data_IF_765416443315
#
_entry.id   IF_765416443315
#
_cell.length_a   1.000
_cell.length_b   1.000
_cell.length_c   1.000
_cell.angle_alpha   90.00
_cell.angle_beta   90.00
_cell.angle_gamma   90.00
#
_symmetry.space_group_name_H-M   'P 1'
#
loop_
_entity.id
_entity.type
_entity.pdbx_description
1 polymer ?
#
# COMPACT_ATOMS: atom_id res chain seq x y z
N UNK A 1 18.29 -1.58 -11.27
CA UNK A 1 17.23 -2.17 -11.13
C UNK A 1 16.48 -1.01 -10.76
N UNK A 2 14.93 -0.64 -11.43
CA UNK A 2 14.55 0.14 -11.20
C UNK A 2 13.23 0.14 -10.37
N UNK A 3 13.74 0.52 -8.63
CA UNK A 3 13.08 -0.24 -7.80
C UNK A 3 11.89 0.73 -7.80
N UNK A 4 10.82 0.22 -7.34
CA UNK A 4 9.23 0.87 -7.31
C UNK A 4 9.13 1.84 -6.35
N UNK A 5 8.52 2.76 -6.70
CA UNK A 5 8.73 4.05 -5.83
C UNK A 5 8.29 3.28 -4.28
N UNK A 6 8.32 3.62 -3.29
CA UNK A 6 7.96 3.20 -1.48
C UNK A 6 7.82 4.57 -1.06
N UNK A 7 6.02 4.90 -0.21
CA UNK A 7 6.08 6.17 0.34
C UNK A 7 5.04 5.78 1.84
N UNK A 8 5.71 6.59 2.79
CA UNK A 8 4.69 6.09 3.87
C UNK A 8 3.61 6.95 4.21
N UNK A 9 2.07 6.48 4.51
CA UNK A 9 1.18 7.19 4.51
C UNK A 9 1.27 8.29 6.04
N UNK A 10 2.12 7.77 6.64
CA UNK A 10 2.39 8.53 7.82
C UNK A 10 3.07 9.94 7.99
N UNK A 11 3.69 9.92 7.06
CA UNK A 11 4.57 10.90 6.51
C UNK A 11 3.48 12.40 6.02
N UNK A 12 2.70 12.13 5.02
CA UNK A 12 1.60 12.50 4.86
C UNK A 12 0.58 13.48 5.96
N UNK A 13 0.31 12.36 6.75
CA UNK A 13 -0.40 12.69 8.05
C UNK A 13 0.15 13.39 8.94
N UNK A 14 1.77 13.26 9.15
CA UNK A 14 2.16 14.14 10.24
C UNK A 14 1.97 15.49 10.21
N UNK A 15 2.30 16.19 11.03
CA UNK A 15 2.62 17.97 11.43
C UNK A 15 3.47 18.40 10.79
N UNK A 16 5.09 17.26 10.07
CA UNK A 16 5.80 18.17 9.43
C UNK A 16 5.35 18.32 8.39
N UNK A 17 5.75 19.68 7.66
CA UNK A 17 5.70 20.77 6.78
C UNK A 17 6.49 19.29 5.53
N UNK A 18 7.65 19.50 6.25
CA UNK A 18 8.51 18.85 5.15
C UNK A 18 8.35 17.18 4.53
N UNK A 19 7.98 16.63 5.66
CA UNK A 19 7.48 15.12 5.44
C UNK A 19 6.52 15.00 4.35
N UNK A 20 5.18 15.97 4.65
CA UNK A 20 4.11 16.08 3.83
C UNK A 20 4.51 16.23 2.54
N UNK A 21 5.77 17.89 2.59
CA UNK A 21 5.74 17.97 1.14
C UNK A 21 6.68 16.73 0.12
N UNK A 22 7.93 16.51 0.69
CA UNK A 22 8.87 15.23 0.29
C UNK A 22 7.42 14.22 0.07
N UNK A 23 6.44 13.44 0.32
CA UNK A 23 5.37 12.56 0.26
C UNK A 23 4.48 13.17 -1.02
N UNK A 24 4.25 14.60 -1.62
CA UNK A 24 3.45 14.73 -2.44
C UNK A 24 4.56 14.47 -3.85
N UNK A 25 5.57 14.98 -3.32
CA UNK A 25 6.80 15.12 -4.79
C UNK A 25 6.98 13.71 -4.82
N UNK A 26 6.66 12.43 -4.21
CA UNK A 26 7.15 11.18 -4.31
C UNK A 26 6.49 10.76 -5.37
N UNK A 27 5.10 10.80 -4.63
CA UNK A 27 3.82 9.78 -5.12
C UNK A 27 3.39 10.83 -6.18
N UNK A 28 3.72 12.05 -6.84
CA UNK A 28 3.28 12.65 -8.38
C UNK A 28 4.58 12.22 -9.49
N UNK A 29 5.67 12.21 -8.83
CA UNK A 29 6.82 11.72 -9.32
C UNK A 29 6.85 10.17 -10.20
N UNK A 30 6.26 9.20 -8.92
CA UNK A 30 5.94 7.99 -9.35
C UNK A 30 4.80 7.57 -10.16
N UNK A 31 3.60 8.48 -10.04
CA UNK A 31 2.56 8.59 -11.37
C UNK A 31 3.31 9.42 -12.41
N UNK A 32 4.26 9.86 -12.77
CA UNK A 32 4.05 10.49 -13.71
C UNK A 32 5.49 9.64 -14.88
N UNK A 33 6.29 8.84 -14.01
CA UNK A 33 7.27 8.34 -14.51
C UNK A 33 6.95 6.72 -14.68
N UNK A 34 6.44 5.84 -13.55
CA UNK A 34 6.00 4.41 -13.82
C UNK A 34 4.50 4.39 -13.61
N UNK A 35 3.48 5.18 -13.31
CA UNK A 35 2.48 5.19 -13.04
C UNK A 35 1.76 4.29 -11.57
N UNK A 36 2.68 3.63 -10.77
CA UNK A 36 2.09 3.25 -9.93
C UNK A 36 2.91 3.44 -8.85
N UNK A 37 3.46 2.79 -7.49
CA UNK A 37 3.81 2.83 -6.06
C UNK A 37 3.43 2.41 -5.26
N UNK A 38 3.96 1.64 -4.41
CA UNK A 38 3.70 0.90 -3.12
C UNK A 38 3.38 2.07 -1.66
N UNK A 39 2.66 1.70 -1.14
CA UNK A 39 1.92 2.66 0.00
C UNK A 39 2.52 1.99 1.28
N UNK A 40 3.28 2.45 2.58
CA UNK A 40 2.99 1.73 3.21
C UNK A 40 2.42 2.64 4.65
N UNK A 41 1.64 2.46 6.32
CA UNK A 41 0.98 3.37 6.88
C UNK A 41 -0.71 3.44 6.13
N UNK A 42 -0.92 2.05 5.39
CA UNK A 42 -2.31 2.31 4.68
C UNK A 42 -3.62 1.88 5.52
N UNK A 43 -3.14 1.76 7.25
CA UNK A 43 -4.08 1.60 7.94
C UNK A 43 -4.69 0.42 7.70
N UNK A 44 -4.57 -0.82 7.42
CA UNK A 44 -4.41 -2.48 7.41
C UNK A 44 -3.34 -2.97 8.36
N UNK A 45 -3.78 -3.20 9.50
CA UNK A 45 -3.02 -4.18 10.53
C UNK A 45 -2.50 -5.51 9.39
N UNK A 46 -1.63 -5.75 10.29
CA UNK A 46 -1.16 -7.55 9.87
C UNK A 46 -1.92 -8.42 10.24
N UNK A 47 -3.10 -8.12 11.44
CA UNK A 47 -4.01 -8.85 11.38
C UNK A 47 -4.90 -9.20 10.94
N UNK A 48 -5.68 -7.56 10.23
CA UNK A 48 -6.51 -7.83 9.27
C UNK A 48 -5.97 -8.52 7.78
N UNK A 49 -5.07 -8.45 7.51
CA UNK A 49 -4.32 -8.78 6.20
C UNK A 49 -4.02 -10.03 6.56
N UNK A 50 -3.75 -10.55 7.76
CA UNK A 50 -3.75 -12.64 7.56
C UNK A 50 -4.94 -12.66 7.66
N UNK A 51 -6.24 -12.21 8.39
CA UNK A 51 -7.70 -12.58 8.42
C UNK A 51 -8.03 -12.67 6.63
N UNK A 52 -7.46 -11.44 6.68
CA UNK A 52 -8.52 -11.02 5.05
C UNK A 52 -7.92 -12.30 4.25
N UNK A 53 -6.76 -12.84 4.12
CA UNK A 53 -6.28 -13.47 2.84
C UNK A 53 -6.50 -14.87 3.57
N UNK A 54 -6.58 -15.70 4.61
CA UNK A 54 -7.51 -16.37 5.42
C UNK A 54 -8.44 -17.07 4.70
N UNK A 55 -9.29 -15.79 5.08
CA UNK A 55 -11.43 -15.60 4.23
C UNK A 55 -10.81 -16.19 2.49
N UNK A 56 -10.34 -15.23 2.27
CA UNK A 56 -9.99 -15.59 0.39
C UNK A 56 -9.72 -17.17 0.21
N UNK A 57 -8.62 -17.64 0.80
CA UNK A 57 -8.14 -19.23 1.02
C UNK A 57 -9.04 -19.32 1.00
N UNK A 58 -10.71 -19.80 2.44
CA UNK A 58 -11.65 -20.55 2.60
C UNK A 58 -12.27 -20.51 1.69
N UNK A 59 -12.45 -19.28 1.09
CA UNK A 59 -13.98 -19.35 0.02
C UNK A 59 -12.94 -20.04 -1.49
N UNK A 60 -12.15 -19.45 -1.99
CA UNK A 60 -11.20 -20.33 -3.28
C UNK A 60 -11.19 -21.91 -2.66
N UNK A 61 -11.04 -22.30 -1.37
CA UNK A 61 -10.94 -24.07 -1.37
C UNK A 61 -12.35 -24.59 -0.82
N UNK A 62 -13.40 -24.08 -1.19
CA UNK A 62 -14.52 -24.34 -1.05
C UNK A 62 -14.52 -25.37 -2.53
N UNK A 63 -15.16 -26.47 -2.59
CA UNK A 63 -15.50 -27.20 -3.12
C UNK A 63 -16.16 -26.41 -4.37
N UNK A 64 -15.92 -26.60 -5.71
CA UNK A 64 -16.48 -26.05 -6.51
C UNK A 64 -17.68 -26.99 -6.78
N UNK A 65 -18.60 -27.70 -6.54
CA UNK A 65 -19.80 -28.06 -6.96
C UNK A 65 -19.54 -28.36 -8.50
N UNK A 66 -19.72 -29.79 -8.60
CA UNK A 66 -19.42 -30.54 -9.48
C UNK A 66 -19.94 -30.75 -10.68
#
# INVERSE_FOLDING_TARGET
MSNIPSVDLSDFLSDNESLKKNFIIKVGKAYQEIGFLSLKGHFLSKENIDDLYSQIKKFFDLPKEI
#
